data_IF_204342847324
#
_entry.id   IF_204342847324
#
_cell.length_a   1.000
_cell.length_b   1.000
_cell.length_c   1.000
_cell.angle_alpha   90.00
_cell.angle_beta   90.00
_cell.angle_gamma   90.00
#
_symmetry.space_group_name_H-M   'P 1'
#
loop_
_entity.id
_entity.type
_entity.pdbx_description
1 polymer ?
#
# COMPACT_ATOMS: atom_id res chain seq x y z
N UNK A 1 -47.58 65.08 28.64
CA UNK A 1 -46.20 66.30 29.52
C UNK A 1 -45.37 66.91 29.11
N UNK A 2 -45.25 68.26 28.98
CA UNK A 2 -44.31 68.85 28.38
C UNK A 2 -42.82 68.75 29.14
N UNK A 3 -41.75 68.79 28.22
CA UNK A 3 -40.45 68.36 28.42
C UNK A 3 -39.75 69.50 28.61
N UNK A 4 -39.50 69.64 30.24
CA UNK A 4 -38.64 70.92 30.87
C UNK A 4 -37.55 71.73 29.78
N UNK A 5 -37.36 72.92 29.38
CA UNK A 5 -36.85 73.01 28.98
C UNK A 5 -35.29 73.38 29.64
N UNK A 6 -35.19 73.00 30.75
CA UNK A 6 -33.88 72.50 31.30
C UNK A 6 -33.44 71.08 30.87
N UNK A 7 -34.24 69.94 31.20
CA UNK A 7 -34.39 68.78 30.55
C UNK A 7 -33.63 68.23 29.60
N UNK A 8 -34.17 69.61 28.22
CA UNK A 8 -33.86 69.58 26.65
C UNK A 8 -32.25 70.04 26.53
N UNK A 9 -31.96 71.43 27.47
CA UNK A 9 -30.92 71.80 27.76
C UNK A 9 -29.43 70.93 27.73
N UNK A 10 -29.46 69.98 29.05
CA UNK A 10 -29.06 69.26 29.82
C UNK A 10 -29.15 67.99 28.69
N UNK A 11 -29.38 67.24 27.91
CA UNK A 11 -29.92 66.01 27.11
C UNK A 11 -28.58 66.66 25.93
N UNK A 12 -29.11 67.43 25.31
CA UNK A 12 -27.79 68.25 24.63
C UNK A 12 -26.41 68.80 24.52
N UNK A 13 -26.49 69.14 26.02
CA UNK A 13 -25.04 69.19 27.01
C UNK A 13 -24.43 67.61 26.96
N UNK A 14 -25.36 66.84 27.31
CA UNK A 14 -24.82 65.36 27.64
C UNK A 14 -24.63 64.68 26.23
N UNK A 15 -24.93 64.79 25.20
CA UNK A 15 -25.14 64.75 23.41
C UNK A 15 -23.54 65.20 22.87
N UNK A 16 -23.73 66.29 23.48
CA UNK A 16 -22.31 67.02 23.06
C UNK A 16 -21.27 66.53 23.57
N UNK A 17 -21.04 66.57 25.15
CA UNK A 17 -19.82 65.89 26.02
C UNK A 17 -19.86 64.23 25.11
N UNK A 18 -20.79 63.53 24.95
CA UNK A 18 -21.12 61.96 24.57
C UNK A 18 -19.89 61.91 23.24
N UNK A 19 -20.56 63.01 22.16
CA UNK A 19 -19.79 63.08 21.01
C UNK A 19 -18.37 63.41 20.98
N UNK A 20 -18.04 64.69 22.16
CA UNK A 20 -16.53 64.93 22.00
C UNK A 20 -15.88 63.70 22.83
N UNK A 21 -16.03 63.18 23.51
CA UNK A 21 -15.54 61.80 24.15
C UNK A 21 -15.38 60.81 23.48
N UNK A 22 -16.29 60.41 22.18
CA UNK A 22 -16.19 59.38 21.17
C UNK A 22 -14.99 59.87 20.41
N UNK A 23 -15.35 61.11 19.68
CA UNK A 23 -13.93 61.97 19.25
C UNK A 23 -12.57 61.43 19.40
N UNK A 24 -12.19 61.88 20.87
CA UNK A 24 -11.29 61.98 21.44
C UNK A 24 -11.03 60.61 21.57
N UNK A 25 -11.95 59.16 22.10
CA UNK A 25 -11.11 58.05 21.89
C UNK A 25 -10.73 57.37 20.39
N UNK A 26 -11.51 58.21 19.10
CA UNK A 26 -11.06 57.98 17.61
C UNK A 26 -9.55 58.24 17.47
N UNK A 27 -9.11 59.42 18.12
CA UNK A 27 -8.23 60.18 17.90
C UNK A 27 -7.34 59.69 18.69
N UNK A 28 -7.01 59.03 19.85
CA UNK A 28 -6.17 58.15 20.69
C UNK A 28 -6.18 56.81 20.58
N UNK A 29 -7.01 55.94 19.23
CA UNK A 29 -6.86 55.00 18.93
C UNK A 29 -5.77 55.65 17.54
N UNK A 30 -6.27 56.64 16.40
CA UNK A 30 -5.42 56.45 15.36
C UNK A 30 -4.08 56.69 15.53
N UNK A 31 -3.74 57.38 17.52
CA UNK A 31 -2.52 57.90 17.18
C UNK A 31 -1.56 56.83 17.43
N UNK A 32 -2.41 55.62 18.39
CA UNK A 32 -2.00 54.78 18.78
C UNK A 32 -1.68 53.55 17.90
N UNK A 33 -2.38 53.52 16.62
CA UNK A 33 -2.22 52.62 15.02
C UNK A 33 -0.72 53.49 14.61
N UNK A 34 -1.22 54.59 14.36
CA UNK A 34 -0.01 55.43 13.08
C UNK A 34 1.18 55.26 14.18
N UNK A 35 1.48 55.92 15.30
CA UNK A 35 2.77 56.15 16.41
C UNK A 35 2.85 55.42 16.96
N UNK A 36 1.88 54.28 17.78
CA UNK A 36 1.92 53.45 19.13
C UNK A 36 2.78 52.70 18.49
N UNK A 37 2.02 51.99 17.46
CA UNK A 37 2.54 50.05 17.18
C UNK A 37 3.95 50.46 16.45
N UNK A 38 4.59 51.35 15.63
CA UNK A 38 5.80 51.32 15.04
C UNK A 38 6.70 52.07 16.26
N UNK A 39 6.50 52.02 17.19
CA UNK A 39 6.93 52.96 18.16
C UNK A 39 7.29 51.59 18.71
N UNK A 40 6.55 50.26 19.18
CA UNK A 40 6.58 49.44 19.69
C UNK A 40 7.55 48.04 18.89
N UNK A 41 7.19 48.63 17.90
CA UNK A 41 8.09 47.80 16.85
C UNK A 41 9.81 47.78 16.73
N UNK A 42 10.15 49.24 16.61
CA UNK A 42 11.22 49.73 16.62
C UNK A 42 12.00 49.36 18.24
N UNK A 43 11.19 49.43 19.53
CA UNK A 43 12.04 49.45 20.44
C UNK A 43 12.41 47.63 20.63
N UNK A 44 11.38 46.89 20.27
CA UNK A 44 11.85 45.66 20.01
C UNK A 44 12.77 45.45 19.34
N UNK A 45 12.91 45.76 18.56
CA UNK A 45 13.88 44.84 17.54
C UNK A 45 15.59 46.06 18.19
N UNK A 46 15.30 47.09 18.67
CA UNK A 46 16.27 47.71 19.44
C UNK A 46 16.56 46.99 20.72
N UNK A 47 15.38 46.54 21.69
CA UNK A 47 16.01 45.96 23.00
C UNK A 47 16.44 44.15 22.92
N UNK A 48 16.27 43.57 21.28
CA UNK A 48 16.61 42.70 20.79
C UNK A 48 17.77 42.28 19.75
N UNK A 49 18.57 44.02 20.03
CA UNK A 49 19.73 44.02 19.79
C UNK A 49 19.82 43.87 18.59
N UNK A 50 19.37 43.28 17.75
CA UNK A 50 19.52 42.55 16.23
C UNK A 50 18.78 43.26 14.99
N UNK A 51 19.57 43.79 13.91
CA UNK A 51 19.05 43.92 12.66
C UNK A 51 18.52 43.14 11.96
N UNK A 52 17.51 41.97 12.70
CA UNK A 52 17.01 40.92 12.25
C UNK A 52 15.69 41.40 10.98
N UNK A 53 16.41 40.94 9.95
CA UNK A 53 15.44 41.00 8.77
C UNK A 53 14.65 39.34 9.46
N UNK A 54 13.64 39.96 9.84
CA UNK A 54 12.69 38.46 10.16
C UNK A 54 12.36 38.17 8.65
N UNK A 55 13.75 37.31 8.25
CA UNK A 55 13.49 36.28 7.12
C UNK A 55 12.85 34.97 8.00
N UNK A 56 11.61 34.85 7.51
CA UNK A 56 10.70 33.90 7.94
C UNK A 56 11.92 32.56 7.26
N UNK A 57 12.52 31.73 7.96
CA UNK A 57 13.27 30.63 7.57
C UNK A 57 12.08 29.82 7.14
N UNK A 58 11.26 29.41 5.79
CA UNK A 58 10.62 28.34 5.77
C UNK A 58 11.91 27.11 5.35
N UNK A 59 12.39 26.73 6.46
CA UNK A 59 12.65 25.38 6.17
C UNK A 59 11.01 24.40 6.11
N UNK A 60 11.14 24.44 4.80
CA UNK A 60 10.41 23.44 4.48
C UNK A 60 11.04 22.51 4.55
N UNK A 61 10.95 21.28 5.09
CA UNK A 61 11.81 20.03 4.65
C UNK A 61 10.85 19.44 3.83
N UNK A 62 11.45 19.49 2.69
CA UNK A 62 10.97 19.54 1.02
C UNK A 62 10.74 17.97 1.40
N UNK A 63 9.38 17.25 1.70
CA UNK A 63 9.03 15.92 1.53
C UNK A 63 9.14 15.50 0.57
N UNK A 64 9.71 14.10 0.42
CA UNK A 64 9.87 13.07 -0.30
C UNK A 64 8.81 12.47 -0.53
N UNK A 65 8.04 12.36 -1.51
CA UNK A 65 6.80 11.32 -1.44
C UNK A 65 7.22 9.41 -1.45
N UNK A 66 7.27 8.65 -0.66
CA UNK A 66 7.71 7.08 -1.31
C UNK A 66 7.17 7.23 -2.44
N UNK A 67 8.47 5.80 -2.83
CA UNK A 67 7.59 5.23 -4.30
C UNK A 67 6.72 4.44 -4.08
N UNK A 68 5.42 4.39 -5.00
CA UNK A 68 5.07 3.06 -5.05
C UNK A 68 4.99 1.98 -6.05
N UNK A 69 5.05 1.24 -5.32
CA UNK A 69 5.32 -0.01 -5.95
C UNK A 69 4.19 -1.09 -6.87
N UNK A 70 4.10 -1.59 -8.51
CA UNK A 70 3.42 -2.01 -8.53
C UNK A 70 3.03 -3.46 -8.20
N UNK A 71 2.18 -3.93 -8.03
CA UNK A 71 1.70 -5.68 -6.82
C UNK A 71 2.38 -6.54 -7.86
N UNK A 72 2.86 -7.61 -7.00
CA UNK A 72 3.83 -8.52 -7.56
C UNK A 72 2.75 -9.64 -7.30
N UNK A 73 2.90 -11.27 -7.72
CA UNK A 73 2.42 -11.83 -7.60
C UNK A 73 3.15 -12.94 -5.86
N UNK A 74 1.74 -13.11 -5.01
CA UNK A 74 2.15 -14.03 -3.49
C UNK A 74 3.12 -14.56 -3.78
N UNK A 75 3.41 -15.86 -4.96
CA UNK A 75 4.62 -16.30 -4.80
C UNK A 75 4.72 -16.78 -6.47
N UNK A 76 6.13 -17.07 -6.81
CA UNK A 76 6.95 -17.49 -8.08
C UNK A 76 7.64 -18.50 -7.96
N UNK A 77 7.86 -19.55 -9.10
CA UNK A 77 8.81 -19.71 -9.33
C UNK A 77 10.14 -19.93 -9.74
N UNK A 78 10.12 -18.84 -10.57
CA UNK A 78 11.57 -18.00 -11.02
C UNK A 78 11.85 -17.21 -9.83
N UNK A 79 13.67 -17.59 -9.72
CA UNK A 79 14.06 -16.49 -9.06
C UNK A 79 14.57 -14.80 -9.72
N UNK A 80 14.25 -15.18 -11.03
CA UNK A 80 14.19 -13.56 -11.12
C UNK A 80 12.87 -13.14 -11.55
N UNK A 81 12.66 -11.78 -10.64
CA UNK A 81 11.68 -11.28 -11.02
C UNK A 81 11.71 -9.32 -11.53
N UNK A 82 10.46 -8.76 -12.19
CA UNK A 82 10.63 -7.37 -12.49
C UNK A 82 9.97 -6.90 -11.25
N UNK A 83 10.32 -5.85 -11.05
CA UNK A 83 10.16 -4.80 -9.63
C UNK A 83 10.20 -3.54 -10.47
N UNK A 84 8.84 -3.18 -10.06
CA UNK A 84 8.32 -2.02 -11.13
C UNK A 84 7.20 -0.98 -10.39
N UNK A 85 7.49 0.45 -10.58
CA UNK A 85 6.47 0.91 -9.71
C UNK A 85 6.46 2.64 -10.61
N UNK A 86 5.99 3.49 -10.03
CA UNK A 86 5.95 4.97 -9.85
C UNK A 86 6.24 5.65 -8.73
N UNK A 87 7.36 7.06 -9.43
CA UNK A 87 7.45 8.13 -8.47
C UNK A 87 7.74 9.35 -8.90
N UNK A 88 7.35 10.64 -8.39
CA UNK A 88 7.93 11.88 -9.02
C UNK A 88 9.08 11.68 -9.98
N UNK A 89 8.93 12.21 -11.28
CA UNK A 89 10.32 12.36 -12.16
C UNK A 89 11.60 12.77 -11.48
N UNK A 90 12.45 12.33 -12.24
CA UNK A 90 13.77 12.87 -12.02
C UNK A 90 14.19 12.48 -10.64
N UNK A 91 14.04 11.58 -9.76
CA UNK A 91 14.11 11.14 -8.81
C UNK A 91 14.93 9.28 -8.48
N UNK A 92 16.00 9.48 -7.96
CA UNK A 92 16.57 8.26 -7.85
C UNK A 92 16.19 7.54 -6.53
N UNK A 93 15.41 5.76 -7.02
CA UNK A 93 14.90 4.79 -6.62
C UNK A 93 15.96 4.03 -6.11
N UNK A 94 15.96 3.43 -4.97
CA UNK A 94 16.95 2.57 -3.71
C UNK A 94 16.17 1.57 -3.31
N UNK A 95 16.57 0.47 -4.27
CA UNK A 95 15.95 -0.65 -3.83
C UNK A 95 16.49 -1.38 -2.93
N UNK A 96 15.63 -1.88 -2.10
CA UNK A 96 16.15 -2.53 -0.98
C UNK A 96 15.29 -4.61 -0.95
N UNK A 97 15.57 -5.36 -0.96
CA UNK A 97 15.29 -6.35 -0.53
C UNK A 97 16.03 -7.22 0.60
N UNK A 98 14.86 -7.57 1.92
CA UNK A 98 14.96 -7.93 2.88
C UNK A 98 15.83 -7.09 4.11
N UNK A 99 15.66 -5.98 3.93
CA UNK A 99 16.23 -4.60 4.48
C UNK A 99 17.90 -4.82 3.99
N UNK A 100 18.05 -5.04 2.77
CA UNK A 100 19.61 -4.90 2.66
C UNK A 100 19.17 -4.04 0.82
N UNK A 101 20.03 -3.43 1.02
CA UNK A 101 20.23 -2.33 -0.39
C UNK A 101 20.96 -3.13 -1.51
N UNK A 102 20.06 -3.19 -2.42
CA UNK A 102 20.55 -3.73 -3.93
C UNK A 102 21.11 -3.48 -4.68
N UNK A 103 19.82 -2.26 -4.93
CA UNK A 103 19.96 -1.55 -6.32
C UNK A 103 19.60 -0.59 -6.21
N UNK A 104 19.60 0.49 -7.53
CA UNK A 104 19.37 1.90 -7.28
C UNK A 104 18.52 2.67 -9.11
N UNK A 105 18.05 3.06 -9.19
CA UNK A 105 18.32 3.49 -10.72
C UNK A 105 17.59 4.94 -10.62
N UNK A 106 17.20 5.53 -11.90
CA UNK A 106 16.55 6.79 -12.11
C UNK A 106 15.25 6.65 -12.55
N UNK A 107 14.05 7.09 -12.43
CA UNK A 107 13.28 7.82 -12.53
C UNK A 107 12.84 8.07 -14.14
N UNK A 108 11.96 7.74 -15.04
CA UNK A 108 12.11 7.65 -16.74
C UNK A 108 11.22 9.28 -16.50
N UNK A 109 11.21 9.74 -17.34
CA UNK A 109 10.27 10.76 -17.52
C UNK A 109 8.90 11.17 -17.12
N UNK A 110 8.46 10.01 -17.73
CA UNK A 110 7.22 9.89 -17.04
C UNK A 110 7.02 8.95 -15.49
N UNK A 111 8.41 9.30 -15.09
CA UNK A 111 7.95 8.78 -13.70
C UNK A 111 8.26 6.90 -13.14
N UNK A 112 7.78 6.41 -14.16
CA UNK A 112 8.12 4.99 -13.65
C UNK A 112 9.83 4.97 -13.33
N UNK A 113 10.03 3.34 -13.05
CA UNK A 113 10.99 2.59 -12.78
C UNK A 113 10.94 1.38 -13.05
N UNK A 114 12.04 0.23 -12.75
CA UNK A 114 12.16 -0.95 -13.22
C UNK A 114 13.28 -1.33 -12.80
N UNK A 115 13.09 -2.35 -12.16
CA UNK A 115 14.51 -3.13 -11.59
C UNK A 115 14.13 -4.62 -12.02
N UNK A 116 15.08 -5.98 -12.17
CA UNK A 116 15.46 -7.07 -12.96
C UNK A 116 16.44 -7.49 -11.75
N UNK A 117 15.81 -8.51 -10.82
CA UNK A 117 16.57 -8.98 -9.41
C UNK A 117 16.07 -10.13 -8.94
N UNK A 118 16.97 -10.88 -8.62
CA UNK A 118 17.06 -12.47 -8.11
C UNK A 118 16.69 -12.12 -6.49
N UNK A 119 15.63 -12.96 -6.65
CA UNK A 119 14.96 -13.71 -4.89
C UNK A 119 15.52 -14.69 -4.81
N UNK A 120 15.84 -14.92 -2.94
CA UNK A 120 16.54 -15.82 -2.31
C UNK A 120 14.73 -17.00 -2.38
N UNK A 121 15.35 -17.82 -1.58
CA UNK A 121 14.57 -19.13 -1.65
C UNK A 121 13.45 -19.01 -0.10
N UNK A 122 12.34 -19.32 -0.66
CA UNK A 122 11.07 -19.17 0.64
C UNK A 122 10.73 -17.06 0.12
N UNK A 123 10.41 -16.78 2.23
CA UNK A 123 9.90 -15.59 1.64
C UNK A 123 11.09 -14.43 1.81
N UNK A 124 10.66 -13.35 0.46
CA UNK A 124 11.48 -11.80 0.29
C UNK A 124 10.56 -11.00 0.66
N UNK A 125 11.35 -9.45 1.22
CA UNK A 125 10.66 -8.89 1.39
C UNK A 125 10.73 -7.49 0.49
N UNK A 126 10.06 -6.95 -0.26
CA UNK A 126 10.49 -6.03 -1.22
C UNK A 126 10.25 -4.36 -0.53
N UNK A 127 11.49 -3.74 -0.65
CA UNK A 127 10.77 -1.69 -0.14
C UNK A 127 11.60 -1.19 -1.22
N UNK A 128 10.96 0.11 -1.63
CA UNK A 128 11.81 0.92 -1.75
C UNK A 128 12.26 2.66 -1.27
N UNK A 129 12.56 3.58 -1.87
CA UNK A 129 12.38 5.00 -1.47
C UNK A 129 12.99 5.74 -2.08
N UNK A 130 12.79 6.87 -2.17
CA UNK A 130 13.09 7.81 -3.66
C UNK A 130 13.93 8.66 -2.73
N UNK A 131 15.05 9.31 -4.05
CA UNK A 131 16.09 10.03 -3.27
C UNK A 131 15.84 11.25 -4.30
N UNK A 132 16.10 12.28 -3.24
CA UNK A 132 16.07 13.91 -3.97
C UNK A 132 16.63 14.75 -3.62
N UNK A 133 17.74 15.29 -3.97
CA UNK A 133 18.92 16.22 -3.63
C UNK A 133 19.43 16.28 -2.31
N UNK A 134 19.81 14.69 -2.05
CA UNK A 134 20.64 14.71 -1.07
C UNK A 134 19.95 13.66 -0.35
N UNK A 135 18.66 13.67 0.26
CA UNK A 135 17.48 13.60 1.14
C UNK A 135 16.95 12.15 0.87
N UNK A 136 15.69 11.59 1.82
CA UNK A 136 15.01 10.02 0.93
C UNK A 136 14.06 10.20 1.42
N UNK A 137 13.20 9.63 0.99
CA UNK A 137 12.09 9.55 1.54
C UNK A 137 11.31 8.28 2.74
N UNK A 138 10.47 8.50 3.70
CA UNK A 138 10.05 6.97 3.74
C UNK A 138 9.94 5.83 2.81
N UNK A 139 10.40 4.63 3.27
CA UNK A 139 10.26 3.56 3.20
C UNK A 139 9.05 3.62 2.03
N UNK A 140 8.52 3.23 0.89
CA UNK A 140 7.15 2.38 0.34
C UNK A 140 6.79 1.35 1.15
N UNK A 141 5.28 1.05 0.94
CA UNK A 141 4.43 -0.16 1.07
C UNK A 141 5.73 -1.12 1.31
N UNK A 142 5.84 -2.34 1.69
CA UNK A 142 6.56 -3.64 1.79
C UNK A 142 6.03 -4.45 1.01
N UNK A 143 6.24 -5.41 -0.12
CA UNK A 143 5.84 -6.48 -0.99
C UNK A 143 6.43 -7.35 -0.31
N UNK A 144 5.37 -8.91 -0.08
CA UNK A 144 6.38 -10.17 0.24
C UNK A 144 5.71 -11.01 -1.08
N UNK A 145 6.94 -11.47 -1.54
CA UNK A 145 7.14 -12.73 -2.59
C UNK A 145 8.01 -13.96 -1.97
N UNK A 146 7.11 -15.02 -2.00
CA UNK A 146 7.72 -15.92 -2.03
C UNK A 146 8.29 -16.72 -3.27
N UNK A 147 9.93 -17.05 -3.14
CA UNK A 147 10.42 -18.40 -4.10
C UNK A 147 9.96 -19.71 -3.79
N UNK A 148 9.08 -20.42 -4.34
CA UNK A 148 8.66 -21.66 -4.46
C UNK A 148 9.03 -22.57 -5.86
N UNK A 149 10.26 -23.33 -5.74
CA UNK A 149 11.32 -23.96 -7.27
C UNK A 149 10.54 -24.95 -7.25
N UNK A 150 9.96 -25.89 -5.97
CA UNK A 150 9.68 -27.48 -5.69
C UNK A 150 7.77 -27.05 -6.21
N UNK A 151 7.75 -28.51 -7.01
CA UNK A 151 6.66 -28.66 -7.03
C UNK A 151 5.81 -29.66 -6.15
N UNK A 152 4.60 -29.35 -5.64
CA UNK A 152 3.90 -29.66 -4.04
C UNK A 152 4.04 -31.32 -4.32
N UNK A 153 3.09 -31.44 -3.09
CA UNK A 153 3.50 -32.76 -2.78
C UNK A 153 2.39 -33.22 -3.42
N UNK A 154 1.89 -34.94 -3.75
CA UNK A 154 0.89 -35.23 -4.71
C UNK A 154 0.65 -36.91 -4.35
N UNK A 155 0.25 -37.17 -3.24
CA UNK A 155 -0.28 -38.36 -2.86
C UNK A 155 -1.43 -39.37 -3.64
N UNK A 156 -2.14 -40.07 -4.09
CA UNK A 156 -3.04 -40.64 -4.58
C UNK A 156 -3.65 -41.94 -3.75
N UNK A 157 -4.39 -41.95 -2.72
CA UNK A 157 -4.87 -43.07 -1.61
C UNK A 157 -6.38 -43.69 -2.62
N UNK A 158 -6.80 -43.15 -3.45
CA UNK A 158 -8.19 -43.67 -3.80
C UNK A 158 -7.86 -43.20 -5.28
N UNK A 159 -8.10 -44.20 -6.26
CA UNK A 159 -8.35 -45.55 -7.24
C UNK A 159 -6.70 -46.21 -6.90
N UNK A 160 -6.44 -47.53 -6.49
CA UNK A 160 -5.09 -47.80 -6.92
C UNK A 160 -5.25 -47.86 -7.98
N UNK A 161 -3.62 -48.07 -8.84
CA UNK A 161 -3.85 -48.33 -10.24
C UNK A 161 -4.35 -49.74 -10.55
N UNK A 162 -4.73 -50.19 -11.40
CA UNK A 162 -5.29 -51.34 -11.69
C UNK A 162 -6.54 -51.53 -11.09
N UNK A 163 -7.45 -50.67 -10.10
CA UNK A 163 -8.82 -51.02 -9.46
C UNK A 163 -9.85 -51.59 -10.24
N UNK A 164 -10.39 -52.25 -10.34
CA UNK A 164 -11.42 -52.61 -10.67
C UNK A 164 -12.76 -52.38 -10.59
N UNK A 165 -13.69 -52.12 -10.90
CA UNK A 165 -15.25 -51.75 -10.82
C UNK A 165 -16.06 -52.69 -11.59
N UNK A 166 -17.25 -52.93 -10.85
CA UNK A 166 -18.04 -54.16 -11.44
C UNK A 166 -19.63 -53.11 -11.26
N UNK A 167 -20.18 -53.15 -10.44
CA UNK A 167 -21.44 -52.28 -10.04
C UNK A 167 -21.62 -50.58 -9.66
N UNK A 168 -20.17 -49.90 -9.64
CA UNK A 168 -20.27 -48.57 -9.57
C UNK A 168 -19.53 -48.33 -10.37
N UNK A 169 -20.69 -47.53 -11.40
CA UNK A 169 -19.54 -46.65 -12.53
C UNK A 169 -18.81 -45.57 -11.97
N UNK A 170 -18.57 -45.19 -11.05
CA UNK A 170 -18.56 -44.27 -10.63
C UNK A 170 -16.79 -44.43 -9.65
N UNK A 171 -15.43 -43.73 -9.76
CA UNK A 171 -14.51 -43.70 -8.95
C UNK A 171 -14.30 -42.81 -7.99
N UNK A 172 -14.56 -42.83 -6.53
CA UNK A 172 -13.96 -41.61 -5.68
C UNK A 172 -12.59 -41.14 -5.72
N UNK A 173 -11.90 -40.63 -6.13
CA UNK A 173 -10.82 -39.92 -6.64
C UNK A 173 -10.03 -39.35 -5.39
N UNK A 174 -9.63 -40.01 -3.77
CA UNK A 174 -9.24 -39.23 -2.88
C UNK A 174 -7.83 -39.21 -2.60
N UNK A 175 -6.91 -38.02 -1.90
CA UNK A 175 -5.72 -38.04 -1.78
C UNK A 175 -5.64 -36.71 -1.04
N UNK A 176 -3.87 -36.75 -0.61
CA UNK A 176 -3.42 -35.74 -0.33
C UNK A 176 -2.42 -34.51 -0.87
N UNK A 177 -2.10 -33.56 -0.44
CA UNK A 177 -1.07 -32.69 -1.34
C UNK A 177 -0.93 -31.36 -0.12
N UNK A 178 -0.16 -30.93 -0.34
CA UNK A 178 0.18 -29.46 0.60
C UNK A 178 -0.73 -28.47 0.57
N UNK A 179 -0.97 -27.97 1.71
CA UNK A 179 -2.02 -26.77 1.87
C UNK A 179 -1.62 -25.78 0.65
N UNK A 180 -3.12 -24.86 0.29
CA UNK A 180 -3.20 -23.98 -0.68
C UNK A 180 -3.01 -24.53 -2.05
N UNK A 181 -2.33 -25.74 -2.49
CA UNK A 181 -2.44 -26.47 -3.69
C UNK A 181 -3.76 -26.79 -4.02
N UNK A 182 -4.16 -26.30 -5.60
CA UNK A 182 -5.44 -26.54 -6.26
C UNK A 182 -4.82 -28.01 -7.26
N UNK A 183 -6.47 -29.10 -6.94
CA UNK A 183 -5.86 -30.35 -7.79
C UNK A 183 -6.71 -30.10 -8.75
N UNK A 184 -6.67 -30.54 -9.75
CA UNK A 184 -7.82 -30.88 -11.21
C UNK A 184 -7.51 -32.39 -11.24
N UNK A 185 -8.72 -33.30 -11.76
CA UNK A 185 -9.31 -34.50 -12.07
C UNK A 185 -9.44 -34.73 -13.47
N UNK A 186 -8.92 -35.16 -14.54
CA UNK A 186 -9.16 -35.11 -15.77
C UNK A 186 -9.69 -33.93 -16.08
N UNK A 187 -8.87 -32.74 -15.58
CA UNK A 187 -9.74 -31.48 -16.00
C UNK A 187 -10.16 -30.74 -15.23
N UNK A 188 -10.85 -31.52 -14.43
CA UNK A 188 -12.45 -30.77 -13.30
C UNK A 188 -11.43 -30.74 -11.61
N UNK A 189 -11.51 -29.40 -11.36
CA UNK A 189 -11.78 -29.17 -10.18
C UNK A 189 -12.05 -30.43 -9.21
N UNK A 190 -10.96 -30.59 -8.13
CA UNK A 190 -11.69 -31.57 -6.96
C UNK A 190 -11.66 -30.81 -5.72
N UNK A 191 -12.44 -30.72 -4.81
CA UNK A 191 -12.74 -30.59 -3.85
C UNK A 191 -10.97 -30.35 -2.81
N UNK A 192 -10.60 -29.69 -1.89
CA UNK A 192 -9.28 -29.52 -1.65
C UNK A 192 -9.59 -28.88 -0.07
N UNK A 193 -9.37 -29.42 1.16
CA UNK A 193 -9.78 -29.09 2.24
C UNK A 193 -8.69 -28.19 2.75
N UNK A 194 -8.60 -27.14 3.77
CA UNK A 194 -7.56 -26.88 4.36
C UNK A 194 -6.14 -27.52 4.72
N UNK A 195 -6.35 -28.91 5.46
CA UNK A 195 -4.89 -29.42 5.56
C UNK A 195 -4.41 -30.08 3.85
N UNK A 196 -5.25 -29.91 2.87
CA UNK A 196 -4.70 -30.56 1.81
C UNK A 196 -4.89 -31.73 1.13
N UNK A 197 -6.35 -32.39 1.98
CA UNK A 197 -6.86 -33.30 1.95
C UNK A 197 -7.58 -33.50 0.68
N UNK A 198 -8.06 -33.85 -0.53
CA UNK A 198 -8.51 -33.84 -1.65
C UNK A 198 -9.39 -35.31 -1.88
N UNK A 199 -10.98 -34.49 -2.43
CA UNK A 199 -11.89 -35.95 -3.41
C UNK A 199 -12.45 -34.89 -4.67
N UNK A 200 -12.87 -35.99 -5.39
CA UNK A 200 -13.06 -35.97 -6.59
C UNK A 200 -14.20 -37.14 -6.88
N UNK A 201 -15.36 -37.26 -7.42
CA UNK A 201 -16.09 -38.29 -7.80
C UNK A 201 -16.10 -37.92 -9.01
N UNK A 202 -15.39 -39.41 -9.81
CA UNK A 202 -15.30 -39.23 -11.25
C UNK A 202 -16.29 -40.16 -11.83
N UNK A 203 -17.07 -40.38 -13.17
CA UNK A 203 -18.16 -40.74 -13.58
C UNK A 203 -16.79 -41.73 -14.49
N UNK A 204 -17.10 -43.09 -14.72
CA UNK A 204 -16.35 -44.47 -15.45
C UNK A 204 -16.83 -44.27 -16.51
N UNK A 205 -16.45 -44.76 -18.05
CA UNK A 205 -16.76 -45.64 -19.02
C UNK A 205 -16.71 -46.60 -18.61
N UNK A 206 -17.22 -47.69 -19.51
CA UNK A 206 -17.11 -48.85 -19.81
C UNK A 206 -15.20 -49.20 -20.39
N UNK A 207 -14.48 -50.18 -19.55
CA UNK A 207 -13.29 -50.44 -20.10
C UNK A 207 -12.50 -49.92 -19.35
N UNK A 208 -11.29 -49.61 -19.59
CA UNK A 208 -9.71 -49.14 -19.35
C UNK A 208 -10.43 -47.39 -19.29
N UNK A 209 -10.29 -46.72 -17.70
CA UNK A 209 -10.23 -45.06 -17.46
C UNK A 209 -8.75 -44.98 -17.13
N UNK A 210 -8.40 -43.72 -18.02
CA UNK A 210 -7.15 -43.41 -17.42
C UNK A 210 -7.90 -41.81 -16.92
N UNK A 211 -7.45 -41.86 -15.56
CA UNK A 211 -6.95 -40.60 -14.47
C UNK A 211 -6.21 -39.96 -14.23
N UNK A 212 -6.38 -38.53 -15.06
CA UNK A 212 -5.09 -37.86 -14.73
C UNK A 212 -5.32 -36.93 -13.73
N UNK A 213 -4.47 -36.67 -12.18
CA UNK A 213 -4.49 -35.79 -11.33
C UNK A 213 -3.40 -34.94 -11.40
N UNK A 214 -3.54 -33.68 -11.44
CA UNK A 214 -2.79 -32.83 -11.65
C UNK A 214 -2.35 -31.53 -10.36
N UNK A 215 -2.11 -31.73 -9.48
CA UNK A 215 -1.52 -30.36 -8.45
C UNK A 215 -1.05 -29.47 -8.84
N UNK A 216 -1.57 -27.75 -8.36
CA UNK A 216 -0.77 -27.23 -8.72
C UNK A 216 -0.81 -26.28 -7.50
N UNK A 217 0.54 -25.52 -7.67
CA UNK A 217 0.60 -24.73 -6.01
C UNK A 217 0.30 -23.02 -6.82
N UNK A 218 0.56 -22.17 -6.13
CA UNK A 218 0.04 -20.61 -5.97
C UNK A 218 1.06 -20.09 -7.09
N UNK A 219 2.85 -20.69 -6.95
CA UNK A 219 3.56 -20.19 -8.18
C UNK A 219 3.86 -20.83 -9.45
N UNK A 220 3.28 -21.49 -9.34
CA UNK A 220 2.44 -22.25 -11.00
C UNK A 220 3.50 -23.39 -10.94
N UNK A 221 3.98 -24.49 -10.16
CA UNK A 221 4.86 -25.24 -10.12
C UNK A 221 3.31 -26.75 -9.91
N UNK A 222 3.64 -27.48 -10.80
CA UNK A 222 3.19 -28.64 -11.38
C UNK A 222 3.94 -30.17 -10.84
N UNK A 223 2.72 -31.22 -10.09
CA UNK A 223 3.11 -32.64 -9.96
C UNK A 223 1.69 -32.57 -10.81
N UNK A 224 2.00 -34.39 -11.40
CA UNK A 224 1.18 -35.01 -12.35
C UNK A 224 1.21 -36.49 -12.22
N UNK A 225 0.26 -37.09 -11.50
CA UNK A 225 -0.18 -38.82 -11.52
C UNK A 225 -1.22 -38.87 -12.50
N UNK A 226 -1.23 -40.02 -12.92
CA UNK A 226 -2.11 -40.67 -13.72
C UNK A 226 -2.23 -42.69 -13.01
N UNK A 227 -3.84 -42.57 -12.91
CA UNK A 227 -4.06 -43.72 -12.11
C UNK A 227 -5.11 -44.50 -13.55
N UNK A 228 -4.42 -45.76 -13.57
CA UNK A 228 -5.57 -46.69 -14.48
C UNK A 228 -6.33 -47.23 -13.40
N UNK A 229 -7.46 -47.30 -13.77
CA UNK A 229 -8.93 -48.45 -13.58
C UNK A 229 -9.99 -48.89 -14.89
N UNK A 230 -10.28 -49.81 -14.31
CA UNK A 230 -11.41 -50.70 -15.60
C UNK A 230 -12.45 -50.74 -14.67
N UNK A 231 -13.85 -50.27 -15.53
CA UNK A 231 -14.94 -50.25 -15.14
C UNK A 231 -15.89 -51.55 -16.00
N UNK A 232 -16.40 -52.81 -15.45
CA UNK A 232 -16.93 -53.94 -16.93
C UNK A 232 -18.52 -53.78 -15.58
N UNK A 233 -19.54 -53.46 -16.12
CA UNK A 233 -21.06 -53.57 -16.04
C UNK A 233 -21.43 -54.96 -15.49
#
# INVERSE_FOLDING_TARGET
>A
MAKSRLSKRMEQKTKKNLLLSVLGIILILLLVFKFGLPLLINLSLFLSGSKAQVQLEKKDPSFIAPPVLNSLPQATSSAKIIISGISSKDQIIKLYLNDDFIDEDKTKEDGTFSFEEEIKAGENIIKAKAVEDDKESEFSQSITIALKSAPPSLQVNSPSDGQSYKDQNTADVQGTTDPDVKITVNGFWAITDSDGSFSYRLPLQNGENKIKIVAMDIAGNKKELEVKVTFSP
#
